data_IF_428683656383
#
_entry.id   IF_428683656383
#
_cell.length_a   1.000
_cell.length_b   1.000
_cell.length_c   1.000
_cell.angle_alpha   90.00
_cell.angle_beta   90.00
_cell.angle_gamma   90.00
#
_symmetry.space_group_name_H-M   'P 1'
#
loop_
_entity.id
_entity.type
_entity.pdbx_description
1 polymer ?
#
# COMPACT_ATOMS: atom_id res chain seq x y z
N UNK A 1 -9.83 10.67 -42.36
CA UNK A 1 -8.28 10.45 -41.57
C UNK A 1 -9.24 9.94 -40.03
N UNK A 2 -9.08 8.68 -39.86
CA UNK A 2 -10.04 8.00 -38.65
C UNK A 2 -8.75 8.61 -37.21
N UNK A 3 -9.09 9.05 -36.76
CA UNK A 3 -7.91 8.93 -35.04
C UNK A 3 -8.55 7.96 -34.47
N UNK A 4 -7.12 7.22 -34.56
CA UNK A 4 -7.47 5.86 -33.80
C UNK A 4 -7.37 6.59 -31.92
N UNK A 5 -8.11 5.92 -31.36
CA UNK A 5 -7.91 6.64 -29.85
C UNK A 5 -6.99 5.98 -29.27
N UNK A 6 -5.75 6.74 -29.06
CA UNK A 6 -4.37 5.80 -28.40
C UNK A 6 -5.00 4.81 -27.64
N UNK A 7 -4.62 3.60 -27.67
CA UNK A 7 -5.09 3.11 -26.01
C UNK A 7 -4.34 3.32 -24.70
N UNK A 8 -5.05 3.44 -24.02
CA UNK A 8 -4.60 3.87 -22.25
C UNK A 8 -3.25 3.75 -22.48
N UNK A 9 -2.65 4.44 -22.49
CA UNK A 9 -1.20 4.14 -21.77
C UNK A 9 -0.87 3.56 -20.73
N UNK A 10 -0.14 2.38 -21.16
CA UNK A 10 0.19 0.98 -20.15
C UNK A 10 0.88 1.43 -18.80
N UNK A 11 0.21 1.05 -17.83
CA UNK A 11 1.02 1.70 -16.58
C UNK A 11 2.67 0.46 -16.36
N UNK A 12 3.65 1.38 -16.72
CA UNK A 12 4.82 0.55 -16.71
C UNK A 12 5.54 -0.25 -15.17
N UNK A 13 4.84 0.28 -14.00
CA UNK A 13 4.85 0.53 -12.69
C UNK A 13 3.65 -0.83 -12.30
N UNK A 14 3.13 -1.29 -13.10
CA UNK A 14 1.91 -1.93 -12.40
C UNK A 14 2.22 -3.41 -11.68
N UNK A 15 3.14 -4.24 -12.79
CA UNK A 15 3.73 -5.47 -11.81
C UNK A 15 4.21 -5.33 -11.02
N UNK A 16 4.85 -3.69 -10.77
CA UNK A 16 6.28 -3.41 -9.40
C UNK A 16 4.96 -3.22 -8.06
N UNK A 17 3.66 -2.42 -8.18
CA UNK A 17 2.93 -2.31 -7.02
C UNK A 17 2.31 -3.50 -6.58
N UNK A 18 1.66 -4.06 -8.17
CA UNK A 18 0.50 -5.42 -7.21
C UNK A 18 2.15 -6.61 -6.72
N UNK A 19 3.15 -6.38 -7.02
CA UNK A 19 4.25 -7.77 -6.43
C UNK A 19 4.95 -6.59 -5.25
N UNK A 20 4.56 -5.78 -4.87
CA UNK A 20 4.78 -4.86 -3.79
C UNK A 20 3.38 -4.73 -3.02
N UNK A 21 2.57 -5.32 -2.97
CA UNK A 21 1.15 -4.85 -2.15
C UNK A 21 1.20 -6.44 -1.87
N UNK A 22 1.55 -7.66 -2.96
CA UNK A 22 1.42 -9.13 -2.79
C UNK A 22 1.89 -9.44 -1.18
N UNK A 23 3.36 -9.03 -1.32
CA UNK A 23 4.57 -9.55 -0.21
C UNK A 23 4.02 -8.80 0.50
N UNK A 24 4.20 -7.40 0.68
CA UNK A 24 3.49 -6.74 1.90
C UNK A 24 2.50 -7.31 2.40
N UNK A 25 1.18 -7.58 2.04
CA UNK A 25 0.38 -8.59 2.58
C UNK A 25 0.79 -10.03 3.27
N UNK A 26 1.64 -10.42 2.83
CA UNK A 26 1.94 -11.85 2.87
C UNK A 26 2.92 -11.48 4.42
N UNK A 27 3.26 -10.10 4.74
CA UNK A 27 3.99 -10.07 5.54
C UNK A 27 3.08 -9.57 6.49
N UNK A 28 2.35 -8.81 6.61
CA UNK A 28 1.04 -8.48 7.17
C UNK A 28 0.32 -9.81 7.78
N UNK A 29 -0.12 -10.74 6.94
CA UNK A 29 -0.50 -11.60 7.44
C UNK A 29 0.12 -12.82 7.83
N UNK A 30 1.41 -12.85 8.49
CA UNK A 30 2.22 -13.64 9.07
C UNK A 30 2.69 -12.96 10.00
N UNK A 31 2.48 -11.68 10.23
CA UNK A 31 3.03 -11.30 11.55
C UNK A 31 1.41 -11.11 12.29
N UNK A 32 0.53 -10.76 12.00
CA UNK A 32 -1.04 -11.31 12.51
C UNK A 32 -1.54 -12.17 13.59
N UNK A 33 -0.70 -13.51 12.39
CA UNK A 33 -0.77 -15.17 12.89
C UNK A 33 0.49 -15.58 14.10
N UNK A 34 1.49 -14.57 14.83
CA UNK A 34 2.28 -14.69 15.24
C UNK A 34 1.68 -14.08 16.79
N UNK A 35 1.78 -15.06 18.10
CA UNK A 35 2.06 -14.15 19.32
C UNK A 35 2.66 -13.16 19.09
N UNK A 36 2.72 -11.94 19.93
CA UNK A 36 3.50 -10.55 20.25
C UNK A 36 4.47 -11.50 21.36
N UNK A 37 5.56 -11.59 20.89
CA UNK A 37 6.54 -12.04 22.15
C UNK A 37 7.34 -10.53 22.72
N UNK A 38 7.70 -10.67 24.16
CA UNK A 38 8.05 -9.30 24.60
C UNK A 38 9.35 -8.99 24.29
N UNK A 39 9.43 -7.86 23.68
CA UNK A 39 10.72 -6.77 22.74
C UNK A 39 10.73 -7.31 21.42
N UNK A 40 9.93 -8.23 20.67
CA UNK A 40 9.83 -8.18 19.21
C UNK A 40 8.82 -7.04 18.59
N UNK A 41 9.66 -6.50 17.43
CA UNK A 41 8.98 -5.61 16.70
C UNK A 41 7.85 -6.49 15.93
N UNK A 42 6.59 -5.88 16.12
CA UNK A 42 5.57 -6.50 15.68
C UNK A 42 5.58 -6.45 13.90
N UNK A 43 6.25 -5.75 13.52
CA UNK A 43 6.32 -5.33 12.07
C UNK A 43 7.63 -5.41 11.30
N UNK A 44 8.71 -6.34 11.85
CA UNK A 44 9.34 -6.40 10.94
C UNK A 44 9.91 -7.06 9.76
N UNK A 45 8.67 -8.08 9.13
CA UNK A 45 8.53 -8.54 7.84
C UNK A 45 8.01 -7.45 6.90
N UNK A 46 6.90 -6.43 7.53
CA UNK A 46 6.21 -5.80 6.68
C UNK A 46 7.64 -4.74 6.22
N UNK A 47 8.40 -3.78 6.99
CA UNK A 47 9.45 -3.17 7.14
C UNK A 47 10.34 -3.88 6.20
N UNK A 48 10.50 -4.95 6.07
CA UNK A 48 11.41 -5.66 4.76
C UNK A 48 11.19 -5.35 3.60
N UNK A 49 9.81 -5.66 3.45
CA UNK A 49 9.03 -5.57 1.96
C UNK A 49 9.26 -3.43 1.73
N UNK A 50 8.99 -3.42 2.83
CA UNK A 50 9.30 -1.81 2.69
C UNK A 50 10.60 -1.16 2.15
N UNK A 51 11.96 -1.69 2.92
CA UNK A 51 13.14 -1.68 2.67
C UNK A 51 13.72 -2.29 0.94
N UNK A 52 12.90 -3.27 0.33
CA UNK A 52 13.01 -3.82 -0.32
C UNK A 52 12.17 -2.84 -1.99
N UNK A 53 11.46 -2.71 -1.23
CA UNK A 53 10.45 -1.73 -2.83
C UNK A 53 10.55 -0.34 -2.64
N UNK A 54 10.88 0.53 -1.53
CA UNK A 54 10.84 1.90 -1.19
C UNK A 54 11.97 2.21 -1.41
N UNK A 55 12.03 3.45 -1.69
CA UNK A 55 13.89 4.48 -1.11
C UNK A 55 13.94 4.22 0.07
N UNK A 56 15.11 4.73 0.24
CA UNK A 56 15.79 4.61 1.82
C UNK A 56 15.18 5.54 2.59
N UNK A 57 14.63 7.03 1.97
CA UNK A 57 14.30 8.22 2.69
C UNK A 57 12.88 8.09 3.41
N UNK A 58 11.68 7.25 1.73
CA UNK A 58 10.38 6.38 2.52
C UNK A 58 10.32 5.75 3.91
N UNK A 59 11.40 4.54 3.40
CA UNK A 59 11.81 3.01 5.32
C UNK A 59 12.14 4.34 6.27
N UNK A 60 13.22 5.57 6.16
CA UNK A 60 13.41 5.98 7.39
C UNK A 60 11.69 6.51 7.89
N UNK A 61 11.34 7.16 7.41
CA UNK A 61 10.28 7.91 7.70
C UNK A 61 9.08 6.87 8.26
N UNK A 62 9.03 5.80 7.59
CA UNK A 62 7.89 4.83 8.35
C UNK A 62 8.65 4.45 9.53
N UNK A 63 9.68 4.48 9.85
CA UNK A 63 10.39 3.92 10.98
C UNK A 63 10.46 5.03 12.12
N UNK A 64 10.34 6.07 11.63
CA UNK A 64 10.19 7.50 12.80
C UNK A 64 8.89 7.22 13.37
N UNK A 65 8.12 6.96 12.13
CA UNK A 65 6.22 6.89 12.72
C UNK A 65 6.30 5.61 13.14
N UNK A 66 7.07 4.81 13.59
CA UNK A 66 6.76 3.69 14.55
C UNK A 66 6.94 3.98 15.93
N UNK A 67 8.59 4.93 15.90
CA UNK A 67 9.31 5.07 17.04
C UNK A 67 8.29 6.25 17.99
N UNK A 68 7.86 7.18 17.13
CA UNK A 68 7.53 8.78 17.33
C UNK A 68 6.33 9.03 17.56
N UNK A 69 5.64 8.51 16.74
CA UNK A 69 4.19 8.63 16.21
C UNK A 69 3.44 7.64 16.55
N UNK A 70 1.92 7.52 16.46
CA UNK A 70 1.29 6.76 16.38
C UNK A 70 1.02 5.09 15.56
N UNK A 71 2.13 5.03 14.93
CA UNK A 71 2.67 4.06 13.85
C UNK A 71 1.67 3.79 12.71
N UNK A 72 1.53 5.14 12.21
CA UNK A 72 0.83 5.44 11.33
C UNK A 72 1.18 4.13 10.00
N UNK A 73 0.77 3.51 9.18
CA UNK A 73 1.06 3.28 8.04
C UNK A 73 0.23 3.51 6.81
N UNK A 74 1.36 4.59 6.52
CA UNK A 74 0.94 5.34 5.10
C UNK A 74 1.11 4.16 3.78
N UNK A 75 1.38 2.72 3.93
CA UNK A 75 1.07 2.13 2.61
C UNK A 75 -0.26 1.52 1.93
N UNK A 76 -1.18 1.61 3.56
CA UNK A 76 -2.37 1.24 3.30
C UNK A 76 -3.90 2.10 4.14
N UNK A 77 -2.97 3.63 4.19
CA UNK A 77 -3.65 4.78 4.93
C UNK A 77 -4.33 4.22 6.44
N UNK A 78 -3.62 3.00 7.36
CA UNK A 78 -4.19 2.88 7.93
C UNK A 78 -5.47 1.67 7.87
N UNK A 79 -5.81 1.70 6.92
CA UNK A 79 -6.79 0.54 6.61
C UNK A 79 -6.42 -0.94 6.57
N UNK A 80 -5.17 -1.09 6.00
CA UNK A 80 -4.95 -2.54 6.43
C UNK A 80 -5.31 -3.17 4.76
N UNK A 81 -5.20 -4.39 4.95
CA UNK A 81 -5.26 -5.11 3.58
C UNK A 81 -6.17 -6.31 3.83
N UNK A 82 -7.23 -6.66 3.61
CA UNK A 82 -8.12 -7.81 3.90
C UNK A 82 -8.03 -9.05 2.63
N UNK A 83 -8.29 -10.42 2.81
CA UNK A 83 -8.84 -11.06 1.43
C UNK A 83 -9.04 -10.89 0.05
N UNK A 84 -10.18 -9.47 0.19
CA UNK A 84 -10.42 -9.15 -1.08
C UNK A 84 -9.82 -7.73 -1.35
N UNK A 85 -8.67 -7.33 -0.64
CA UNK A 85 -7.91 -6.17 -1.21
C UNK A 85 -6.99 -5.89 -2.37
N UNK A 86 -6.31 -7.02 -2.49
CA UNK A 86 -5.79 -7.61 -3.82
C UNK A 86 -6.45 -8.17 -5.16
N UNK A 87 -7.56 -8.80 -4.49
CA UNK A 87 -8.10 -8.74 -5.93
C UNK A 87 -9.23 -7.81 -6.43
N UNK A 88 -9.48 -6.65 -5.65
CA UNK A 88 -10.28 -5.25 -6.03
C UNK A 88 -9.28 -4.23 -6.35
N UNK A 89 -8.24 -4.56 -6.11
CA UNK A 89 -6.96 -3.82 -6.58
C UNK A 89 -6.91 -3.19 -8.25
N UNK A 90 -7.29 -1.84 -8.69
CA UNK A 90 -7.68 -1.05 -9.84
C UNK A 90 -6.27 -0.39 -9.68
N UNK A 91 -5.03 -0.50 -10.82
CA UNK A 91 -4.18 0.63 -10.82
C UNK A 91 -4.04 1.08 -12.00
N UNK A 92 -3.89 2.36 -11.90
CA UNK A 92 -4.06 3.61 -12.79
C UNK A 92 -2.90 4.49 -13.56
N UNK A 93 -2.54 4.95 -14.69
CA UNK A 93 -1.52 5.16 -14.53
C UNK A 93 -1.84 6.41 -14.83
N UNK A 94 -1.70 7.61 -14.07
CA UNK A 94 -1.29 8.98 -14.13
C UNK A 94 -0.15 10.04 -14.89
N UNK A 95 1.33 9.62 -14.61
CA UNK A 95 2.16 10.18 -15.07
C UNK A 95 3.18 9.38 -15.04
N UNK A 96 4.44 9.32 -15.59
CA UNK A 96 5.41 9.22 -15.40
C UNK A 96 6.31 8.46 -14.35
N UNK A 97 5.93 9.14 -13.20
CA UNK A 97 6.49 9.32 -11.70
C UNK A 97 5.09 9.05 -10.88
N UNK A 98 3.82 8.82 -11.37
CA UNK A 98 2.90 8.37 -10.46
C UNK A 98 1.99 7.78 -11.02
N UNK A 99 1.72 6.46 -9.83
CA UNK A 99 0.37 5.53 -10.65
C UNK A 99 -1.01 5.99 -8.91
N UNK A 100 -1.63 6.37 -9.57
CA UNK A 100 -3.05 5.67 -8.43
C UNK A 100 -3.68 4.84 -8.50
N UNK A 101 -3.48 3.80 -7.42
CA UNK A 101 -4.03 2.48 -7.13
C UNK A 101 -5.65 3.13 -6.05
N UNK A 102 -6.35 1.66 -6.44
CA UNK A 102 -7.60 1.93 -5.70
C UNK A 102 -8.24 0.26 -5.66
N UNK A 103 -8.32 0.07 -4.13
CA UNK A 103 -9.47 -1.25 -3.41
C UNK A 103 -10.20 -1.14 -2.62
N UNK A 104 -10.72 -1.49 -2.47
CA UNK A 104 -11.33 -2.32 -1.49
C UNK A 104 -10.93 -2.94 -0.09
N UNK A 105 -11.04 -3.08 1.46
CA UNK A 105 -10.98 -3.32 2.31
C UNK A 105 -12.31 -3.21 3.20
N UNK A 106 -12.68 -4.60 3.93
CA UNK A 106 -13.70 -5.02 4.79
C UNK A 106 -13.51 -5.08 6.05
N UNK A 107 -13.73 -3.79 6.89
CA UNK A 107 -13.11 -3.73 8.25
C UNK A 107 -13.96 -4.78 9.72
N UNK A 108 -13.78 -5.14 9.98
CA UNK A 108 -14.81 -5.65 11.14
C UNK A 108 -14.69 -5.04 12.41
N UNK A 109 -15.79 -4.24 12.89
CA UNK A 109 -15.53 -3.39 14.12
C UNK A 109 -15.20 -4.31 15.28
N UNK A 110 -14.28 -3.52 16.15
CA UNK A 110 -13.73 -4.48 16.87
C UNK A 110 -14.93 -5.30 18.07
N UNK A 111 -15.89 -4.57 18.53
CA UNK A 111 -16.91 -5.00 19.37
C UNK A 111 -18.35 -4.91 18.76
N UNK A 112 -18.14 -5.46 17.61
CA UNK A 112 -19.46 -6.00 16.60
C UNK A 112 -19.13 -6.72 15.45
N UNK A 113 -20.32 -7.54 15.21
CA UNK A 113 -20.49 -8.36 14.20
C UNK A 113 -20.81 -7.44 13.40
N UNK A 114 -20.49 -5.79 13.42
CA UNK A 114 -20.67 -5.54 12.06
C UNK A 114 -19.53 -4.96 11.26
N UNK A 115 -19.19 -5.40 10.06
CA UNK A 115 -18.09 -5.47 8.77
C UNK A 115 -18.91 -3.67 7.84
N UNK A 116 -17.66 -2.69 7.76
CA UNK A 116 -18.10 -2.00 6.40
C UNK A 116 -16.63 -2.03 5.62
N UNK A 117 -17.42 -2.01 4.36
CA UNK A 117 -16.34 -1.84 3.00
C UNK A 117 -15.89 -0.32 3.33
N UNK A 118 -14.34 -0.56 3.37
CA UNK A 118 -13.69 1.18 2.44
C UNK A 118 -13.28 0.88 1.39
N UNK A 119 -12.89 2.18 0.60
CA UNK A 119 -12.59 2.33 -0.75
C UNK A 119 -11.01 3.05 -0.44
N UNK A 120 -9.60 2.40 -0.40
CA UNK A 120 -9.13 2.73 -0.14
C UNK A 120 -7.98 3.79 -1.62
N UNK A 121 -8.29 4.83 -1.86
CA UNK A 121 -7.55 5.50 -2.50
C UNK A 121 -6.06 6.08 -2.32
N UNK A 122 -4.81 5.83 -3.17
CA UNK A 122 -3.52 6.18 -2.90
C UNK A 122 -2.84 6.32 -3.82
N UNK A 123 -2.24 7.72 -4.04
CA UNK A 123 -1.21 7.84 -5.18
C UNK A 123 0.43 7.16 -4.68
N UNK A 124 1.22 6.36 -5.70
CA UNK A 124 2.11 5.87 -5.36
C UNK A 124 2.96 6.51 -6.37
N UNK A 125 3.98 7.56 -6.01
CA UNK A 125 5.36 7.80 -6.21
C UNK A 125 6.51 7.77 -6.87
N UNK A 126 6.99 7.33 -8.11
CA UNK A 126 7.79 6.95 -8.49
C UNK A 126 9.57 7.32 -8.17
N UNK A 127 10.73 7.74 -8.22
CA UNK A 127 11.89 8.02 -8.82
C UNK A 127 12.73 6.65 -9.01
N UNK A 128 13.44 6.95 -10.24
CA UNK A 128 13.02 5.40 -11.02
C UNK A 128 12.71 4.47 -11.00
N UNK A 129 12.99 3.39 -10.43
CA UNK A 129 12.10 1.84 -9.57
C UNK A 129 11.73 1.80 -9.16
N UNK A 130 11.91 2.69 -7.67
CA UNK A 130 11.69 3.24 -6.43
C UNK A 130 10.44 3.52 -5.98
N UNK A 131 9.74 3.17 -5.23
CA UNK A 131 8.11 3.98 -4.33
C UNK A 131 8.94 4.86 -3.70
N UNK A 132 9.24 6.12 -3.91
CA UNK A 132 9.56 7.30 -3.61
C UNK A 132 8.51 7.90 -2.09
N UNK A 133 7.18 7.98 -2.66
CA UNK A 133 6.13 7.92 -1.55
C UNK A 133 5.20 7.53 -2.05
N UNK A 134 4.01 7.26 -0.69
CA UNK A 134 2.32 6.82 -0.70
C UNK A 134 1.81 7.81 -0.24
N UNK A 135 0.79 8.58 -0.94
CA UNK A 135 0.18 9.06 -0.48
C UNK A 135 -1.66 9.62 -0.56
N UNK A 136 -1.91 10.14 0.26
CA UNK A 136 -4.08 10.15 0.33
C UNK A 136 -3.98 11.22 -0.62
N UNK A 137 -4.48 11.01 -2.28
CA UNK A 137 -4.72 12.31 -3.01
C UNK A 137 -5.54 13.30 -2.17
N UNK A 138 -4.97 14.63 -2.46
CA UNK A 138 -5.74 15.60 -2.41
C UNK A 138 -7.10 15.77 -3.14
N UNK A 139 -8.52 15.89 -2.22
CA UNK A 139 -9.56 15.87 -2.19
C UNK A 139 -9.33 17.41 -3.16
N UNK A 140 -10.29 17.37 -4.58
CA UNK A 140 -9.98 18.90 -4.94
C UNK A 140 -11.49 19.19 -4.78
#
# INVERSE_FOLDING_TARGET
MNIVKAGNPVNPHEAYIRNFYAEYKRALDKEKAQPLLEGQCPYEKSFSIIKKYCTKNFYDAMLQEQREGDGYDFVTDNLGLDENSLSTMKITYINKDCSRINYKVCMKYPYSNQSKIYTVNLEIIFVGDKIKDIRIPDDE
#
